data_IF_299881354322
#
_entry.id   IF_299881354322
#
_cell.length_a   1.000
_cell.length_b   1.000
_cell.length_c   1.000
_cell.angle_alpha   90.00
_cell.angle_beta   90.00
_cell.angle_gamma   90.00
#
_symmetry.space_group_name_H-M   'P 1'
#
loop_
_entity.id
_entity.type
_entity.pdbx_description
1 polymer ?
#
# COMPACT_ATOMS: atom_id res chain seq x y z
N UNK A 1 63.12 -1.38 -14.35
CA UNK A 1 62.64 0.21 -14.90
C UNK A 1 60.87 -0.08 -14.38
N UNK A 2 60.61 0.46 -13.11
CA UNK A 2 60.29 2.24 -13.01
C UNK A 2 59.05 2.32 -13.70
N UNK A 3 57.79 2.68 -13.33
CA UNK A 3 57.60 3.65 -12.56
C UNK A 3 56.20 3.79 -13.50
N UNK A 4 54.89 4.29 -12.80
CA UNK A 4 54.38 5.19 -11.91
C UNK A 4 53.13 5.03 -11.57
N UNK A 5 53.22 5.33 -10.72
CA UNK A 5 51.61 5.51 -9.47
C UNK A 5 51.41 7.07 -9.89
N UNK A 6 49.72 6.79 -9.88
CA UNK A 6 49.55 8.25 -10.05
C UNK A 6 47.93 8.07 -9.45
N UNK A 7 48.01 8.47 -7.80
CA UNK A 7 47.16 9.13 -6.95
C UNK A 7 46.34 10.11 -7.29
N UNK A 8 45.04 10.32 -7.51
CA UNK A 8 44.20 11.55 -7.26
C UNK A 8 42.97 11.18 -6.66
N UNK A 9 43.18 12.05 -5.66
CA UNK A 9 42.39 12.61 -4.25
C UNK A 9 41.63 13.28 -5.18
N UNK A 10 40.29 13.47 -4.92
CA UNK A 10 39.75 14.75 -4.75
C UNK A 10 38.08 14.33 -4.29
N UNK A 11 38.25 14.96 -2.97
CA UNK A 11 37.83 15.80 -2.05
C UNK A 11 36.47 16.64 -2.21
N UNK A 12 35.93 16.62 -1.44
CA UNK A 12 35.18 17.73 -1.31
C UNK A 12 33.57 18.34 -1.16
N UNK A 13 33.05 18.35 -0.24
CA UNK A 13 32.31 18.97 0.33
C UNK A 13 31.27 19.98 -0.46
N UNK A 14 30.16 20.50 -0.06
CA UNK A 14 29.31 20.60 1.27
C UNK A 14 28.04 21.11 1.03
N UNK A 15 27.16 20.39 1.73
CA UNK A 15 26.72 21.76 3.08
C UNK A 15 25.55 22.45 2.42
N UNK A 16 24.56 22.34 3.53
CA UNK A 16 24.11 23.76 3.69
C UNK A 16 22.59 24.06 2.91
N UNK A 17 21.58 24.70 3.83
CA UNK A 17 21.66 25.15 5.19
C UNK A 17 20.01 24.87 5.21
N UNK A 18 19.44 24.64 5.92
CA UNK A 18 18.41 24.86 7.13
C UNK A 18 17.10 26.81 6.72
N UNK A 19 16.13 26.97 6.85
CA UNK A 19 15.83 28.19 7.28
C UNK A 19 14.57 27.50 7.27
N UNK A 20 13.97 27.33 8.66
CA UNK A 20 13.20 28.39 9.77
C UNK A 20 12.73 29.50 8.98
N UNK A 21 10.85 29.79 9.15
CA UNK A 21 10.65 30.79 9.58
C UNK A 21 8.99 30.68 9.24
N UNK A 22 8.51 30.51 10.61
CA UNK A 22 7.84 31.12 11.39
C UNK A 22 6.28 31.58 11.03
N UNK A 23 5.62 31.01 12.12
CA UNK A 23 4.29 31.35 12.84
C UNK A 23 3.81 32.80 12.14
N UNK A 24 2.34 32.56 12.01
CA UNK A 24 1.32 33.81 11.73
C UNK A 24 0.12 32.89 12.53
N UNK A 25 -0.29 33.32 13.32
CA UNK A 25 -1.54 32.87 14.21
C UNK A 25 -2.16 34.68 13.86
N UNK A 26 -3.71 34.42 13.67
CA UNK A 26 -4.56 35.07 13.88
C UNK A 26 -5.75 35.03 14.16
N UNK A 27 -6.60 35.53 15.55
CA UNK A 27 -7.67 34.85 16.34
C UNK A 27 -8.69 35.67 16.20
N UNK A 28 -10.04 35.75 15.53
CA UNK A 28 -10.79 36.66 15.75
C UNK A 28 -12.74 36.84 15.03
N UNK A 29 -13.14 35.52 15.66
CA UNK A 29 -14.17 35.92 16.40
C UNK A 29 -15.39 36.90 15.56
N UNK A 30 -16.51 36.07 15.52
CA UNK A 30 -17.95 37.02 15.99
C UNK A 30 -18.83 36.69 14.80
N UNK A 31 -19.88 35.68 15.60
CA UNK A 31 -21.46 35.72 15.90
C UNK A 31 -22.16 36.65 15.05
N UNK A 32 -23.41 35.74 14.86
CA UNK A 32 -24.93 35.73 15.03
C UNK A 32 -25.84 35.61 13.23
N UNK A 33 -26.48 35.24 13.34
CA UNK A 33 -27.77 34.53 13.83
C UNK A 33 -28.96 33.65 13.14
N UNK A 34 -29.52 32.95 14.01
CA UNK A 34 -30.37 32.46 13.42
C UNK A 34 -31.21 32.87 12.18
N UNK A 35 -31.68 31.84 11.23
CA UNK A 35 -33.25 32.08 11.12
C UNK A 35 -33.63 30.27 10.38
N UNK A 36 -34.45 29.64 10.81
CA UNK A 36 -35.19 28.72 10.62
C UNK A 36 -36.06 28.93 9.33
N UNK A 37 -35.89 27.63 8.71
CA UNK A 37 -36.38 26.53 7.65
C UNK A 37 -36.42 25.58 7.64
N UNK A 38 -37.33 24.66 8.21
CA UNK A 38 -37.89 23.46 8.11
C UNK A 38 -38.23 22.47 6.24
N UNK A 39 -37.13 21.90 6.55
CA UNK A 39 -37.85 21.24 5.39
C UNK A 39 -37.22 19.88 5.48
N UNK A 40 -38.12 18.77 5.85
CA UNK A 40 -37.82 17.27 5.48
C UNK A 40 -36.98 16.84 4.10
N UNK A 41 -35.98 15.94 4.32
CA UNK A 41 -35.38 15.21 3.66
C UNK A 41 -35.28 14.06 4.13
N UNK A 42 -35.80 13.19 4.40
CA UNK A 42 -35.70 11.65 4.44
C UNK A 42 -35.18 11.25 3.38
N UNK A 43 -33.69 10.72 3.27
CA UNK A 43 -33.16 9.77 2.53
C UNK A 43 -31.44 9.61 2.84
N UNK A 44 -31.34 8.66 2.92
CA UNK A 44 -29.89 7.81 3.09
C UNK A 44 -29.44 7.17 4.51
N UNK A 45 -30.14 6.45 5.13
CA UNK A 45 -29.69 5.42 5.92
C UNK A 45 -29.43 4.29 5.64
N UNK A 46 -29.84 3.44 4.23
CA UNK A 46 -29.45 2.71 3.58
C UNK A 46 -28.03 2.52 2.57
N UNK A 47 -27.60 3.54 2.54
CA UNK A 47 -26.67 3.55 1.69
C UNK A 47 -25.29 3.56 3.11
N UNK A 48 -25.26 3.69 4.18
CA UNK A 48 -24.19 4.05 5.03
C UNK A 48 -24.46 2.38 5.80
N UNK A 49 -24.74 1.98 5.73
CA UNK A 49 -25.45 0.21 6.41
C UNK A 49 -25.21 -0.65 5.70
N UNK A 50 -25.01 -0.66 3.85
CA UNK A 50 -24.31 -1.39 3.30
C UNK A 50 -22.79 -1.25 3.48
N UNK A 51 -22.45 0.00 3.65
CA UNK A 51 -20.58 0.08 3.27
C UNK A 51 -20.02 -0.26 4.78
N UNK A 52 -20.70 -0.24 5.71
CA UNK A 52 -20.34 -0.85 7.27
C UNK A 52 -20.87 -1.95 7.03
N UNK A 53 -21.48 -2.98 6.47
CA UNK A 53 -21.77 -3.98 6.03
C UNK A 53 -20.33 -4.70 5.37
N UNK A 54 -20.13 -3.79 4.12
CA UNK A 54 -19.12 -4.39 3.32
C UNK A 54 -17.98 -4.43 3.88
N UNK A 55 -17.52 -3.75 4.81
CA UNK A 55 -16.18 -3.62 5.74
C UNK A 55 -16.09 -4.55 6.56
N UNK A 56 -17.12 -4.98 7.06
CA UNK A 56 -17.40 -6.01 7.81
C UNK A 56 -16.84 -7.35 7.60
N UNK A 57 -17.36 -7.89 6.09
CA UNK A 57 -17.30 -8.59 5.68
C UNK A 57 -15.99 -9.08 4.19
N UNK A 58 -14.80 -7.86 4.42
CA UNK A 58 -14.01 -7.52 3.81
C UNK A 58 -13.05 -8.87 3.91
N UNK A 59 -12.87 -9.42 3.11
CA UNK A 59 -11.52 -10.68 3.29
C UNK A 59 -10.46 -10.31 1.90
N UNK A 60 -8.88 -10.99 2.32
CA UNK A 60 -8.24 -10.96 1.43
C UNK A 60 -7.43 -12.36 1.84
N UNK A 61 -6.83 -13.03 0.97
CA UNK A 61 -5.97 -14.36 0.90
C UNK A 61 -5.70 -14.67 0.14
N UNK A 62 -3.90 -14.53 0.37
CA UNK A 62 -3.32 -15.27 -0.62
C UNK A 62 -3.43 -16.74 -0.84
N UNK A 63 -3.98 -17.19 -2.45
CA UNK A 63 -3.99 -18.11 -2.63
C UNK A 63 -2.90 -19.49 -2.83
N UNK A 64 -2.03 -18.45 -4.00
CA UNK A 64 -0.77 -18.91 -4.64
C UNK A 64 0.06 -18.16 -4.78
N UNK A 65 1.17 -18.61 -3.81
CA UNK A 65 2.03 -19.32 -3.90
C UNK A 65 1.21 -19.97 -2.17
N UNK A 66 1.08 -21.11 -2.12
CA UNK A 66 0.81 -21.66 -0.84
C UNK A 66 1.57 -21.67 0.66
N UNK A 67 1.47 -22.15 1.97
CA UNK A 67 2.20 -21.90 2.52
C UNK A 67 3.55 -22.60 3.00
N UNK A 68 4.96 -22.37 2.86
CA UNK A 68 6.41 -23.06 2.41
C UNK A 68 6.26 -23.55 1.48
N UNK A 69 5.56 -23.55 0.32
CA UNK A 69 5.93 -23.57 -0.91
C UNK A 69 7.50 -22.89 -1.79
N UNK A 70 7.70 -23.63 -2.36
CA UNK A 70 9.19 -23.76 -2.84
C UNK A 70 9.23 -23.43 -4.26
N UNK A 71 9.59 -22.57 -4.47
CA UNK A 71 9.42 -21.67 -5.95
C UNK A 71 10.45 -21.76 -6.75
N UNK A 72 10.60 -22.09 -7.79
CA UNK A 72 11.68 -22.62 -8.74
C UNK A 72 11.67 -21.83 -9.79
N UNK A 73 12.79 -20.96 -10.80
CA UNK A 73 12.78 -20.45 -11.78
C UNK A 73 12.93 -19.07 -11.31
N UNK A 74 12.54 -17.88 -12.37
CA UNK A 74 12.47 -16.66 -12.48
C UNK A 74 11.46 -15.76 -12.89
N UNK A 75 10.51 -16.97 -12.79
CA UNK A 75 9.21 -15.70 -12.61
C UNK A 75 8.03 -16.65 -11.66
N UNK A 76 6.77 -16.33 -11.36
CA UNK A 76 5.62 -16.76 -10.70
C UNK A 76 4.51 -15.91 -10.65
N UNK A 77 3.91 -16.19 -10.84
CA UNK A 77 2.07 -15.56 -11.06
C UNK A 77 1.75 -15.92 -9.50
N UNK A 78 1.22 -14.31 -8.81
CA UNK A 78 0.66 -14.70 -7.70
C UNK A 78 -0.96 -14.69 -8.03
N UNK A 79 -1.43 -15.80 -7.16
CA UNK A 79 -2.95 -15.25 -7.16
C UNK A 79 -3.77 -14.83 -5.55
N UNK A 80 -4.35 -14.09 -5.75
CA UNK A 80 -4.53 -13.58 -4.56
C UNK A 80 -6.34 -13.33 -4.74
N UNK A 81 -7.30 -13.99 -4.01
CA UNK A 81 -8.76 -13.94 -3.60
C UNK A 81 -9.26 -13.07 -2.81
N UNK A 82 -9.83 -11.64 -2.76
CA UNK A 82 -10.60 -10.48 -2.22
C UNK A 82 -11.87 -9.80 -2.20
N UNK A 83 -12.16 -9.66 -1.41
CA UNK A 83 -13.76 -8.99 -1.58
C UNK A 83 -12.93 -7.49 -2.31
N UNK A 84 -14.52 -7.34 -3.31
CA UNK A 84 -14.07 -6.51 -4.61
C UNK A 84 -14.28 -4.92 -4.27
N UNK A 85 -13.98 -4.30 -3.10
CA UNK A 85 -14.64 -2.94 -2.96
C UNK A 85 -13.20 -2.21 -3.06
N UNK A 86 -12.22 -2.38 -4.11
CA UNK A 86 -11.49 -1.57 -4.07
C UNK A 86 -9.90 -2.09 -5.08
N UNK A 87 -9.12 -2.04 -4.57
CA UNK A 87 -7.72 -2.73 -5.47
C UNK A 87 -7.29 -3.53 -4.49
N UNK A 88 -6.08 -4.57 -5.10
CA UNK A 88 -5.39 -4.90 -4.15
C UNK A 88 -4.05 -5.03 -4.75
N UNK A 89 -3.54 -5.10 -3.17
CA UNK A 89 -1.86 -4.57 -3.07
C UNK A 89 -1.05 -5.86 -2.67
N UNK A 90 0.12 -6.26 -3.16
CA UNK A 90 1.36 -6.70 -2.43
C UNK A 90 2.27 -6.78 -2.18
N UNK A 91 3.44 -6.93 -1.12
CA UNK A 91 4.40 -6.50 -0.44
C UNK A 91 5.17 -7.84 -0.41
N UNK A 92 6.35 -7.95 -0.51
CA UNK A 92 6.97 -8.95 -0.49
C UNK A 92 8.57 -8.26 0.92
N UNK A 93 8.40 -9.05 2.02
CA UNK A 93 9.33 -8.90 2.76
C UNK A 93 9.71 -7.76 3.09
N UNK A 94 7.97 -7.39 3.42
CA UNK A 94 8.12 -6.05 4.25
C UNK A 94 8.24 -4.55 3.53
N UNK A 95 8.57 -4.96 1.82
CA UNK A 95 8.71 -4.25 0.90
C UNK A 95 7.87 -2.90 0.54
N UNK A 96 8.00 -2.54 -0.72
CA UNK A 96 7.11 -1.34 -0.88
C UNK A 96 5.83 -2.43 -1.42
N UNK A 97 4.52 -1.75 -1.54
CA UNK A 97 3.40 -2.26 -1.79
C UNK A 97 3.23 -1.68 -3.77
N UNK A 98 3.04 -3.32 -4.07
CA UNK A 98 2.47 -3.44 -5.86
C UNK A 98 1.21 -3.21 -6.13
N UNK A 99 0.77 -2.79 -6.98
CA UNK A 99 -0.76 -3.37 -7.32
C UNK A 99 -0.78 -4.50 -8.31
N UNK A 100 -1.58 -5.05 -7.91
CA UNK A 100 -2.04 -6.44 -8.30
C UNK A 100 -3.34 -5.99 -9.58
N UNK A 101 -3.19 -7.27 -10.42
CA UNK A 101 -4.03 -6.98 -11.55
C UNK A 101 -5.98 -7.54 -11.59
N UNK A 102 -6.80 -7.53 -11.41
CA UNK A 102 -7.69 -7.90 -11.26
C UNK A 102 -8.16 -9.06 -12.92
N UNK A 103 -8.63 -10.34 -12.74
CA UNK A 103 -9.28 -11.10 -13.88
C UNK A 103 -9.58 -12.14 -13.45
N UNK A 104 -11.11 -12.58 -14.12
CA UNK A 104 -11.37 -13.94 -14.49
C UNK A 104 -11.60 -13.79 -12.57
N UNK A 105 -12.80 -12.97 -11.60
CA UNK A 105 -12.69 -13.23 -10.06
C UNK A 105 -11.57 -13.02 -9.29
N UNK A 106 -10.32 -13.25 -9.62
CA UNK A 106 -8.75 -13.03 -8.53
C UNK A 106 -8.23 -11.95 -8.73
N UNK A 107 -7.21 -11.50 -8.21
CA UNK A 107 -6.37 -10.77 -8.03
C UNK A 107 -4.76 -11.48 -8.44
N UNK A 108 -4.51 -10.51 -9.49
CA UNK A 108 -3.20 -11.65 -10.41
C UNK A 108 -1.79 -10.65 -10.05
N UNK A 109 -0.94 -11.25 -9.66
CA UNK A 109 0.40 -9.95 -9.70
C UNK A 109 1.63 -11.23 -10.78
N UNK A 110 2.48 -10.62 -11.41
CA UNK A 110 3.12 -11.58 -11.94
C UNK A 110 4.93 -10.89 -11.92
N UNK A 111 4.76 -12.25 -10.47
CA UNK A 111 6.34 -11.87 -9.73
C UNK A 111 7.53 -12.29 -10.68
N UNK A 112 8.30 -11.39 -10.67
CA UNK A 112 9.93 -12.05 -11.92
C UNK A 112 11.07 -11.51 -11.51
N UNK A 113 11.76 -12.09 -11.74
CA UNK A 113 13.29 -11.41 -11.15
C UNK A 113 13.74 -11.58 -9.66
N UNK A 114 13.12 -12.67 -9.34
CA UNK A 114 13.25 -12.81 -7.66
C UNK A 114 14.74 -13.66 -7.21
N UNK A 115 15.07 -13.02 -6.16
CA UNK A 115 16.58 -13.54 -5.39
C UNK A 115 15.76 -14.74 -4.55
N UNK A 116 16.72 -15.72 -4.99
CA UNK A 116 16.59 -17.02 -4.31
C UNK A 116 17.09 -16.83 -2.31
N UNK A 117 16.13 -17.76 -1.51
CA UNK A 117 15.83 -17.39 -0.35
C UNK A 117 14.36 -17.70 0.07
N UNK A 118 14.37 -17.63 1.64
CA UNK A 118 12.88 -17.02 1.76
C UNK A 118 12.44 -16.12 1.99
N UNK A 119 11.02 -16.10 1.18
CA UNK A 119 10.29 -14.73 1.44
C UNK A 119 8.84 -15.10 2.15
N UNK A 120 8.22 -13.44 2.53
CA UNK A 120 7.04 -13.18 3.01
C UNK A 120 6.49 -12.65 1.79
N UNK A 121 5.13 -13.00 1.82
CA UNK A 121 3.96 -12.15 0.95
C UNK A 121 3.31 -11.69 1.83
N UNK A 122 2.47 -10.65 1.48
CA UNK A 122 1.30 -9.89 1.80
C UNK A 122 0.47 -9.29 1.12
N UNK A 123 -0.62 -9.49 1.47
CA UNK A 123 -1.59 -8.60 0.29
C UNK A 123 -2.88 -7.47 1.01
N UNK A 124 -3.06 -6.80 0.66
CA UNK A 124 -3.61 -5.87 0.84
C UNK A 124 -5.11 -5.22 0.15
N UNK A 125 -6.31 -4.84 0.54
CA UNK A 125 -7.07 -4.26 0.24
C UNK A 125 -7.26 -3.28 0.48
N UNK A 126 -6.75 -1.96 -0.63
CA UNK A 126 -7.48 -0.61 -0.33
C UNK A 126 -8.18 0.08 -1.44
N UNK A 127 -9.34 0.61 -0.08
CA UNK A 127 -10.46 1.12 -0.54
C UNK A 127 -10.46 2.23 -1.95
N UNK A 128 -11.33 2.42 -2.55
CA UNK A 128 -11.40 3.95 -3.37
C UNK A 128 -11.10 5.11 -2.93
N UNK A 129 -11.01 5.60 -1.18
CA UNK A 129 -10.86 6.38 -0.78
C UNK A 129 -9.08 6.35 0.02
N UNK A 130 -8.61 5.49 -0.90
CA UNK A 130 -7.48 5.24 -0.79
C UNK A 130 -6.79 4.80 0.93
N UNK A 131 -7.55 4.29 1.68
CA UNK A 131 -7.47 3.49 2.88
C UNK A 131 -6.91 1.93 3.06
N UNK A 132 -6.27 1.70 3.59
CA UNK A 132 -5.74 0.06 3.87
C UNK A 132 -7.62 -0.65 4.81
N UNK A 133 -8.19 -1.32 4.10
CA UNK A 133 -9.40 -1.91 4.68
C UNK A 133 -9.39 -3.34 5.31
N UNK A 134 -8.27 -4.05 4.41
CA UNK A 134 -7.78 -5.06 5.18
C UNK A 134 -6.78 -5.88 4.88
N UNK A 135 -5.91 -6.38 5.40
CA UNK A 135 -4.64 -6.99 5.39
C UNK A 135 -4.97 -8.63 5.64
N UNK A 136 -4.23 -9.43 4.54
CA UNK A 136 -4.20 -10.89 4.89
C UNK A 136 -3.46 -11.24 5.89
N UNK A 137 -3.18 -12.55 6.01
CA UNK A 137 -2.41 -13.64 7.05
C UNK A 137 -0.94 -12.98 5.96
N UNK A 138 0.63 -13.35 6.72
CA UNK A 138 1.73 -13.04 6.03
C UNK A 138 2.04 -14.69 5.23
N UNK A 139 2.17 -15.20 4.25
CA UNK A 139 2.45 -16.12 3.61
C UNK A 139 4.46 -16.24 3.90
N UNK A 140 4.46 -17.36 3.82
CA UNK A 140 5.84 -18.17 3.65
C UNK A 140 5.98 -18.81 2.66
N UNK A 141 7.15 -18.52 1.85
CA UNK A 141 7.86 -19.30 1.12
C UNK A 141 9.44 -19.19 0.81
N UNK A 142 9.75 -20.50 -0.19
CA UNK A 142 11.22 -20.14 -0.63
C UNK A 142 11.32 -20.00 -2.08
N UNK A 143 11.90 -19.23 -2.47
CA UNK A 143 13.09 -19.45 -3.52
C UNK A 143 14.19 -20.02 -3.54
N UNK A 144 14.01 -20.90 -5.08
CA UNK A 144 15.24 -21.70 -4.81
C UNK A 144 16.52 -21.48 -6.25
#
# INVERSE_FOLDING_TARGET
>A
MATKKVKKVVKAESSSAVKTVAKKKVVAKKKTSASKATSTKKVNSSAKSKELEAKKNSYVIVDYPVENETIAGNNYVLRIGASTDGYVEVSFNSGEWLPCRFASGYWWFDWNYFKSGNVTIAARIVGSDGKVVKLSDIRKCKVS
#
